data_IF_659660063539
#
_entry.id   IF_659660063539
#
_cell.length_a   1.000
_cell.length_b   1.000
_cell.length_c   1.000
_cell.angle_alpha   90.00
_cell.angle_beta   90.00
_cell.angle_gamma   90.00
#
_symmetry.space_group_name_H-M   'P 1'
#
loop_
_entity.id
_entity.type
_entity.pdbx_description
1 polymer ?
#
# COMPACT_ATOMS: atom_id res chain seq x y z
N UNK A 1 10.01 1.06 -14.80
CA UNK A 1 9.10 0.97 -13.18
C UNK A 1 8.58 0.17 -13.17
N UNK A 2 7.54 0.29 -14.31
CA UNK A 2 5.97 -1.20 -14.70
C UNK A 2 6.80 -2.41 -14.02
N UNK A 3 7.65 -2.54 -15.15
CA UNK A 3 8.06 -4.05 -15.62
C UNK A 3 9.00 -5.17 -14.32
N UNK A 4 9.06 -4.13 -13.46
CA UNK A 4 9.57 -5.24 -12.19
C UNK A 4 8.51 -5.41 -10.90
N UNK A 5 7.49 -5.16 -11.39
CA UNK A 5 6.54 -5.74 -10.85
C UNK A 5 5.89 -6.31 -10.56
N UNK A 6 5.78 -6.92 -12.19
CA UNK A 6 5.63 -8.57 -12.04
C UNK A 6 6.16 -9.71 -11.96
N UNK A 7 7.12 -9.37 -11.82
CA UNK A 7 8.24 -10.68 -11.33
C UNK A 7 8.58 -11.30 -10.41
N UNK A 8 8.58 -10.01 -9.02
CA UNK A 8 8.56 -9.29 -7.55
C UNK A 8 7.54 -9.69 -7.13
N UNK A 9 7.27 -10.16 -6.54
CA UNK A 9 5.96 -10.45 -5.00
C UNK A 9 6.50 -9.71 -3.68
N UNK A 10 8.27 -9.16 -3.74
CA UNK A 10 8.40 -8.62 -3.32
C UNK A 10 9.65 -7.37 -3.45
N UNK A 11 9.01 -6.23 -3.25
CA UNK A 11 9.64 -4.84 -3.68
C UNK A 11 10.80 -4.33 -2.33
N UNK A 12 10.51 -5.05 -1.32
CA UNK A 12 11.36 -4.85 -0.28
C UNK A 12 13.00 -4.70 -0.06
N UNK A 13 13.67 -3.97 0.17
CA UNK A 13 14.90 -3.90 0.55
C UNK A 13 15.38 -3.43 -0.44
N UNK A 14 14.91 -2.21 -1.65
CA UNK A 14 15.45 -1.88 -2.56
C UNK A 14 15.82 -0.26 -2.86
N UNK A 15 16.46 0.52 -3.57
CA UNK A 15 16.45 1.98 -3.55
C UNK A 15 15.31 2.23 -4.53
N UNK A 16 14.27 1.98 -4.51
CA UNK A 16 13.23 2.30 -5.05
C UNK A 16 12.71 3.73 -4.76
N UNK A 17 12.70 5.20 -5.70
CA UNK A 17 12.41 6.03 -5.32
C UNK A 17 11.23 6.68 -6.47
N UNK A 18 10.82 8.28 -6.03
CA UNK A 18 9.47 8.75 -6.63
C UNK A 18 8.08 8.16 -5.81
N UNK A 19 7.26 8.48 -6.23
CA UNK A 19 6.02 8.13 -5.93
C UNK A 19 5.61 7.08 -6.12
N UNK A 20 4.81 6.68 -5.25
CA UNK A 20 3.51 4.76 -6.29
C UNK A 20 2.83 5.33 -7.32
N UNK A 21 3.06 4.75 -8.60
CA UNK A 21 1.85 5.23 -9.45
C UNK A 21 0.15 5.23 -9.50
N UNK A 22 0.06 5.33 -9.77
CA UNK A 22 -1.57 5.44 -10.23
C UNK A 22 -1.96 3.97 -10.36
N UNK A 23 -1.08 3.70 -11.67
CA UNK A 23 -1.47 2.46 -12.34
C UNK A 23 -1.29 1.00 -11.77
N UNK A 24 -1.02 1.24 -9.88
CA UNK A 24 -0.67 -0.18 -9.02
C UNK A 24 -2.07 -0.64 -8.77
N UNK A 25 -3.08 0.18 -9.12
CA UNK A 25 -4.41 -0.30 -8.79
C UNK A 25 -4.92 -0.81 -10.19
N UNK A 26 -4.11 -1.39 -11.09
CA UNK A 26 -4.42 -2.28 -12.20
C UNK A 26 -4.28 -3.70 -11.82
N UNK A 27 -3.32 -4.37 -11.12
CA UNK A 27 -2.96 -5.01 -10.51
C UNK A 27 -4.15 -5.57 -9.56
N UNK A 28 -4.95 -5.73 -10.21
CA UNK A 28 -6.51 -6.63 -9.53
C UNK A 28 -6.45 -7.69 -8.74
N UNK A 29 -5.62 -8.73 -9.56
CA UNK A 29 -5.40 -10.29 -8.56
C UNK A 29 -4.47 -10.16 -7.60
N UNK A 30 -3.75 -9.19 -7.34
CA UNK A 30 -2.45 -9.09 -6.90
C UNK A 30 -3.21 -9.55 -5.57
N UNK A 31 -2.53 -10.06 -4.85
CA UNK A 31 -2.53 -11.40 -3.42
C UNK A 31 -1.79 -10.48 -2.10
N UNK A 32 -0.20 -9.98 -2.77
CA UNK A 32 0.67 -9.47 -1.70
C UNK A 32 1.77 -8.29 -2.30
N UNK A 33 1.55 -7.22 -1.68
CA UNK A 33 2.01 -5.84 -2.12
C UNK A 33 3.20 -5.66 -0.89
N UNK A 34 4.35 -5.89 -0.98
CA UNK A 34 5.08 -4.98 -0.39
C UNK A 34 6.34 -4.23 -0.58
N UNK A 35 6.43 -2.90 -0.46
CA UNK A 35 6.92 -2.01 -0.42
C UNK A 35 8.05 -1.57 0.73
N UNK A 36 8.19 -2.48 1.01
CA UNK A 36 8.96 -1.44 2.45
C UNK A 36 10.32 -1.45 2.27
N UNK A 37 11.26 -0.76 3.22
CA UNK A 37 12.36 -0.52 3.10
C UNK A 37 12.89 0.45 1.67
N UNK A 38 12.20 1.03 0.97
CA UNK A 38 12.59 1.74 0.02
C UNK A 38 13.05 3.40 0.50
N UNK A 39 12.92 4.11 -0.58
CA UNK A 39 13.03 5.51 -0.82
C UNK A 39 11.81 6.30 -1.26
N UNK A 40 10.44 5.76 -1.82
CA UNK A 40 9.57 5.66 -2.03
C UNK A 40 8.91 7.49 -1.53
N UNK A 41 8.31 8.01 -2.48
CA UNK A 41 7.79 9.32 -1.74
C UNK A 41 6.35 9.70 -2.10
N UNK A 42 5.97 10.69 -1.41
CA UNK A 42 4.48 11.18 -1.79
C UNK A 42 3.11 10.32 -1.55
N UNK A 43 2.19 10.60 -2.25
CA UNK A 43 0.76 10.08 -1.26
C UNK A 43 0.74 8.49 -1.86
N UNK A 44 -0.18 7.82 -0.98
CA UNK A 44 -0.39 6.71 -1.50
C UNK A 44 -1.55 6.74 -2.21
N UNK A 45 -1.73 6.43 -3.65
CA UNK A 45 -2.78 6.90 -4.44
C UNK A 45 -3.99 6.04 -4.25
N UNK A 46 -5.23 6.67 -4.25
CA UNK A 46 -6.55 5.91 -4.01
C UNK A 46 -6.60 5.00 -4.75
N UNK A 47 -6.51 4.46 -5.90
CA UNK A 47 -6.27 3.61 -7.05
C UNK A 47 -6.14 2.17 -6.50
N UNK A 48 -5.13 2.36 -5.13
CA UNK A 48 -4.77 0.81 -4.37
C UNK A 48 -6.09 0.40 -3.99
N UNK A 49 -7.59 1.13 -3.42
CA UNK A 49 -8.85 0.24 -2.90
C UNK A 49 -9.44 -0.30 -3.99
N UNK A 50 -8.82 -0.34 -5.45
CA UNK A 50 -9.21 -1.51 -6.12
C UNK A 50 -8.61 -2.45 -6.55
N UNK A 51 -7.40 -2.87 -5.77
CA UNK A 51 -6.71 -4.38 -5.37
C UNK A 51 -7.79 -5.03 -4.04
N UNK A 52 -8.58 -5.66 -4.82
CA UNK A 52 -9.54 -6.31 -3.63
C UNK A 52 -9.16 -7.65 -3.40
N UNK A 53 -8.51 -7.93 -4.41
CA UNK A 53 -7.78 -9.68 -3.74
C UNK A 53 -6.15 -9.68 -3.19
N UNK A 54 -5.87 -7.88 -2.17
CA UNK A 54 -4.56 -7.90 -1.52
C UNK A 54 -5.11 -8.34 -0.17
N UNK A 55 -4.41 -9.39 -0.20
CA UNK A 55 -4.09 -10.15 1.74
C UNK A 55 -3.20 -9.39 2.57
N UNK A 56 -1.76 -9.09 1.68
CA UNK A 56 -0.95 -8.30 2.27
C UNK A 56 -0.69 -7.14 1.89
N UNK A 57 -0.74 -5.79 2.63
CA UNK A 57 0.21 -4.69 2.01
C UNK A 57 0.81 -3.90 3.29
N UNK A 58 2.35 -3.89 2.81
CA UNK A 58 3.24 -3.51 3.22
C UNK A 58 4.01 -2.37 2.68
N UNK A 59 4.46 -1.14 3.48
CA UNK A 59 5.02 0.09 2.83
C UNK A 59 5.93 0.71 3.83
N UNK A 60 5.98 0.43 4.86
CA UNK A 60 6.76 1.05 6.33
C UNK A 60 8.25 1.14 5.81
N UNK A 61 9.00 1.96 6.20
CA UNK A 61 10.63 2.68 6.07
C UNK A 61 10.01 2.79 4.77
N UNK A 62 9.58 3.81 3.98
CA UNK A 62 9.67 4.69 3.33
C UNK A 62 9.49 6.50 3.73
N UNK A 63 9.48 7.15 2.68
CA UNK A 63 9.12 8.84 2.89
C UNK A 63 7.57 8.87 2.36
N UNK A 64 6.78 8.63 2.17
CA UNK A 64 5.05 8.32 1.69
C UNK A 64 4.99 8.91 2.68
N UNK A 65 3.63 10.07 2.15
CA UNK A 65 3.45 11.39 2.78
C UNK A 65 1.70 12.25 2.08
N UNK A 66 1.27 12.17 3.25
CA UNK A 66 -0.12 12.79 3.36
C UNK A 66 -0.99 11.93 3.97
N UNK A 67 -2.51 11.94 3.63
CA UNK A 67 -3.34 11.34 4.60
C UNK A 67 -3.32 9.99 3.88
N UNK A 68 -3.71 8.80 4.70
CA UNK A 68 -3.99 7.12 4.26
C UNK A 68 -5.42 7.64 3.42
N UNK A 69 -5.49 6.91 2.07
CA UNK A 69 -7.12 7.45 1.67
C UNK A 69 -7.99 6.36 1.78
N UNK A 70 -9.21 7.30 1.79
CA UNK A 70 -9.97 6.77 2.17
C UNK A 70 -11.10 4.87 1.74
N UNK A 71 -10.42 4.75 0.60
CA UNK A 71 -10.47 3.86 -0.56
C UNK A 71 -10.13 2.48 -0.19
N UNK A 72 -9.00 2.68 0.92
CA UNK A 72 -7.78 1.72 1.92
C UNK A 72 -8.96 0.44 2.85
N UNK A 73 -10.11 1.34 2.86
CA UNK A 73 -11.16 0.33 3.60
C UNK A 73 -12.13 -0.56 2.69
N UNK A 74 -11.77 -0.22 1.17
CA UNK A 74 -12.03 -1.79 -0.16
C UNK A 74 -11.43 -2.83 0.01
N UNK A 75 -10.56 -2.83 0.67
CA UNK A 75 -9.44 -4.52 0.77
C UNK A 75 -10.07 -5.03 1.89
N UNK A 76 -11.39 -5.56 1.60
CA UNK A 76 -11.99 -6.63 2.71
C UNK A 76 -10.75 -7.91 2.68
N UNK A 77 -10.24 -8.27 1.99
CA UNK A 77 -9.06 -9.55 2.08
C UNK A 77 -8.24 -9.24 3.41
N UNK A 78 -7.85 -8.10 3.01
CA UNK A 78 -6.51 -7.37 4.06
C UNK A 78 -6.10 -7.90 5.17
N UNK A 79 -5.57 -8.56 5.79
CA UNK A 79 -5.31 -9.32 6.74
C UNK A 79 -3.95 -8.21 7.61
N UNK A 80 -2.62 -7.81 6.47
CA UNK A 80 -1.90 -6.97 7.28
C UNK A 80 -1.84 -5.90 6.25
N UNK A 81 -2.12 -4.67 7.14
CA UNK A 81 -1.22 -2.94 6.61
C UNK A 81 -0.85 -2.38 7.68
N UNK A 82 0.81 -2.23 6.73
CA UNK A 82 1.51 -1.74 7.57
C UNK A 82 2.25 0.02 7.28
N UNK A 83 2.28 0.59 7.73
CA UNK A 83 2.43 2.09 6.48
C UNK A 83 3.73 2.64 7.88
N UNK A 84 4.32 1.91 9.20
CA UNK A 84 5.11 2.31 10.15
C UNK A 84 6.54 3.03 9.32
N UNK A 85 6.64 4.07 9.85
CA UNK A 85 8.22 4.67 9.47
C UNK A 85 7.73 5.50 8.21
N UNK A 86 7.01 5.97 8.18
CA UNK A 86 6.96 6.68 6.95
C UNK A 86 6.07 8.83 7.48
N UNK A 87 5.80 9.43 6.63
CA UNK A 87 5.53 10.72 6.88
C UNK A 87 3.55 11.02 6.64
N UNK A 88 3.59 10.08 7.05
CA UNK A 88 1.45 9.90 6.72
C UNK A 88 1.46 10.91 7.83
N UNK A 89 0.31 11.82 7.89
CA UNK A 89 -0.70 13.01 8.07
C UNK A 89 -1.52 12.63 8.11
N UNK A 90 -2.83 13.85 8.81
CA UNK A 90 -4.40 13.66 8.90
C UNK A 90 -4.56 12.57 9.94
N UNK A 91 -6.43 12.20 9.51
CA UNK A 91 -7.17 11.58 10.22
C UNK A 91 -6.74 10.05 9.58
N UNK A 92 -6.77 9.00 10.71
CA UNK A 92 -6.87 7.50 10.23
C UNK A 92 -8.53 7.54 9.62
N UNK A 93 -8.55 7.69 8.56
CA UNK A 93 -9.62 7.00 7.80
C UNK A 93 -11.02 5.70 8.50
N UNK A 94 -11.88 6.32 8.57
CA UNK A 94 -13.02 5.72 9.38
C UNK A 94 -13.08 4.03 8.58
N UNK A 95 -13.12 4.41 7.22
CA UNK A 95 -13.11 3.05 6.24
C UNK A 95 -12.43 1.87 6.71
N UNK A 96 -11.03 2.30 7.53
CA UNK A 96 -10.55 1.05 8.09
C UNK A 96 -11.18 0.16 8.59
N UNK A 97 -12.01 0.45 9.36
CA UNK A 97 -13.17 -0.45 10.05
C UNK A 97 -14.03 -1.36 9.54
N UNK A 98 -14.00 -1.08 8.09
CA UNK A 98 -14.49 -2.06 7.03
C UNK A 98 -13.81 -3.64 7.30
N UNK A 99 -12.29 -3.32 7.43
CA UNK A 99 -11.03 -4.45 7.13
C UNK A 99 -11.69 -5.02 8.19
N UNK A 100 -12.74 -6.61 7.65
CA UNK A 100 -13.27 -7.58 8.67
C UNK A 100 -11.73 -8.23 9.12
N UNK A 101 -11.07 -8.21 8.28
CA UNK A 101 -10.20 -9.68 7.99
C UNK A 101 -8.79 -8.93 8.47
N UNK A 102 -8.69 -7.90 9.02
CA UNK A 102 -7.04 -6.81 9.21
C UNK A 102 -6.86 -7.97 10.74
N UNK A 103 -5.63 -8.26 11.12
CA UNK A 103 -5.10 -8.59 12.02
C UNK A 103 -4.07 -8.03 12.40
N UNK A 104 -3.14 -7.63 11.67
CA UNK A 104 -2.25 -6.72 11.84
C UNK A 104 -2.40 -5.10 11.08
N UNK A 105 -1.86 -3.96 11.88
CA UNK A 105 -1.88 -2.87 11.72
C UNK A 105 -0.56 -2.00 12.85
#
# INVERSE_FOLDING_TARGET
MLICILYKRFLHDNNLSGSIPKSIGKLTVLQSLSLENNELSGPIPTSIGNMIELDYFRSGRNNLSGPIPESIGNLNKLTILDFYGNNLNGRIPESIGNLKELEEL
#
